data_IF_715728129978
#
_entry.id   IF_715728129978
#
_cell.length_a   1.000
_cell.length_b   1.000
_cell.length_c   1.000
_cell.angle_alpha   90.00
_cell.angle_beta   90.00
_cell.angle_gamma   90.00
#
_symmetry.space_group_name_H-M   'P 1'
#
loop_
_entity.id
_entity.type
_entity.pdbx_description
1 polymer ?
#
# COMPACT_ATOMS: atom_id res chain seq x y z
N UNK A 1 3.54 28.01 -8.70
CA UNK A 1 3.86 26.81 -8.22
C UNK A 1 2.63 26.33 -7.35
N UNK A 2 1.57 25.44 -7.52
CA UNK A 2 0.54 25.28 -6.90
C UNK A 2 0.77 23.92 -5.95
N UNK A 3 0.75 24.45 -4.26
CA UNK A 3 1.19 23.65 -3.36
C UNK A 3 0.08 22.43 -3.41
N UNK A 4 0.76 21.56 -4.38
CA UNK A 4 -0.28 20.27 -4.57
C UNK A 4 0.26 19.38 -3.05
N UNK A 5 -1.34 19.09 -2.36
CA UNK A 5 -0.72 17.84 -1.10
C UNK A 5 -0.65 16.67 -1.81
N UNK A 6 0.70 16.83 -1.06
CA UNK A 6 1.28 14.99 -0.77
C UNK A 6 0.28 14.01 -1.27
N UNK A 7 -0.06 13.25 -2.02
CA UNK A 7 -0.87 11.88 -1.83
C UNK A 7 -0.40 11.45 -0.68
N UNK A 8 0.85 11.09 -0.23
CA UNK A 8 0.68 10.73 1.19
C UNK A 8 -0.23 11.02 2.26
N UNK A 9 -0.27 12.49 2.39
CA UNK A 9 -1.15 13.30 3.31
C UNK A 9 -2.64 13.17 3.35
N UNK A 10 -3.44 12.40 2.08
CA UNK A 10 -4.75 12.06 1.43
C UNK A 10 -4.77 11.05 2.25
N UNK A 11 -3.83 9.77 1.62
CA UNK A 11 -4.00 8.31 2.51
C UNK A 11 -3.81 8.32 3.94
N UNK A 12 -2.92 8.83 4.33
CA UNK A 12 -2.70 9.18 5.96
C UNK A 12 -3.92 10.16 6.85
N UNK A 13 -4.74 10.71 6.14
CA UNK A 13 -5.55 11.63 6.94
C UNK A 13 -6.71 11.01 7.92
N UNK A 14 -6.23 11.35 9.01
CA UNK A 14 -7.50 10.38 10.32
C UNK A 14 -6.39 9.87 10.87
N UNK A 15 -5.60 9.22 10.62
CA UNK A 15 -4.55 8.13 10.99
C UNK A 15 -4.22 8.44 12.17
N UNK A 16 -3.58 7.55 13.41
CA UNK A 16 -2.97 7.69 14.73
C UNK A 16 -1.92 8.55 14.25
N UNK A 17 -1.24 9.61 15.02
CA UNK A 17 0.40 10.27 14.69
C UNK A 17 1.28 9.41 14.79
N UNK A 18 1.54 8.34 16.07
CA UNK A 18 2.69 7.62 15.66
C UNK A 18 2.63 6.45 14.76
N UNK A 19 1.63 6.09 13.51
CA UNK A 19 1.70 5.53 12.24
C UNK A 19 1.99 6.48 11.70
N UNK A 20 1.12 7.96 11.55
CA UNK A 20 1.49 8.47 10.39
C UNK A 20 2.93 9.16 9.89
N UNK A 21 3.52 9.78 11.25
CA UNK A 21 5.11 9.75 11.38
C UNK A 21 5.98 8.78 10.88
N UNK A 22 6.14 7.57 10.94
CA UNK A 22 7.51 7.20 10.37
C UNK A 22 7.25 6.68 8.80
N UNK A 23 6.12 6.63 8.26
CA UNK A 23 5.37 6.37 7.11
C UNK A 23 5.50 7.66 6.04
N UNK A 24 5.26 8.99 6.69
CA UNK A 24 5.27 10.34 5.92
C UNK A 24 7.46 10.32 6.06
N UNK A 25 8.15 9.98 7.10
CA UNK A 25 9.49 10.53 6.82
C UNK A 25 9.92 9.45 6.14
N UNK A 26 9.53 8.00 6.00
CA UNK A 26 10.09 7.25 5.25
C UNK A 26 9.59 8.03 3.20
N UNK A 27 8.33 8.05 3.48
CA UNK A 27 7.80 8.69 2.57
C UNK A 27 8.74 9.94 1.84
N UNK A 28 8.98 11.22 2.52
CA UNK A 28 9.82 12.45 2.60
C UNK A 28 11.56 11.94 1.76
N UNK A 29 12.11 10.85 2.55
CA UNK A 29 13.36 10.02 2.20
C UNK A 29 13.40 9.39 0.99
N UNK A 30 12.69 8.95 0.72
CA UNK A 30 12.75 7.80 -0.64
C UNK A 30 12.19 8.87 -1.65
N UNK A 31 11.07 9.68 -1.42
CA UNK A 31 11.04 10.99 -2.62
C UNK A 31 12.23 12.25 -3.04
N UNK A 32 13.02 12.52 -1.88
CA UNK A 32 14.54 12.86 -2.08
C UNK A 32 14.95 12.12 -2.56
N UNK A 33 15.06 10.78 -2.24
CA UNK A 33 15.98 9.85 -3.34
C UNK A 33 16.22 9.50 -4.68
N UNK A 34 14.40 9.58 -4.90
CA UNK A 34 14.08 9.31 -6.29
C UNK A 34 14.47 10.63 -7.19
N UNK A 35 14.68 12.12 -6.49
CA UNK A 35 15.14 13.37 -6.86
C UNK A 35 16.19 13.22 -7.54
N UNK A 36 17.51 12.90 -6.48
CA UNK A 36 18.59 12.91 -6.61
C UNK A 36 18.76 11.85 -7.95
N UNK A 37 18.20 10.44 -7.85
CA UNK A 37 18.03 9.69 -9.04
C UNK A 37 17.44 10.17 -10.57
N UNK A 38 16.36 10.97 -10.48
CA UNK A 38 16.29 11.55 -11.44
C UNK A 38 17.35 12.94 -12.31
N UNK A 39 17.50 13.41 -11.22
CA UNK A 39 19.25 14.90 -11.66
C UNK A 39 19.90 14.16 -12.03
N UNK A 40 20.01 12.61 -12.19
CA UNK A 40 21.33 12.26 -12.61
C UNK A 40 21.12 11.89 -14.48
N UNK A 41 21.73 12.62 -15.13
CA UNK A 41 21.49 12.10 -16.48
C UNK A 41 21.42 10.59 -17.26
N UNK A 42 22.22 10.15 -16.83
CA UNK A 42 22.37 8.72 -17.74
C UNK A 42 21.97 7.66 -16.30
N UNK A 43 20.74 8.15 -15.56
CA UNK A 43 19.47 7.34 -15.30
C UNK A 43 19.11 6.67 -15.95
N UNK A 44 18.98 5.15 -15.67
CA UNK A 44 18.24 3.92 -16.26
C UNK A 44 16.61 4.20 -16.34
N UNK A 45 15.91 4.89 -16.08
CA UNK A 45 14.23 5.51 -15.15
C UNK A 45 14.05 6.41 -15.89
N UNK A 46 14.39 6.93 -17.04
CA UNK A 46 14.33 8.85 -18.04
C UNK A 46 12.49 8.03 -17.84
N UNK A 47 12.39 6.91 -18.61
CA UNK A 47 11.37 6.72 -18.61
C UNK A 47 9.65 7.44 -18.23
N UNK A 48 10.42 7.10 -16.66
CA UNK A 48 9.18 7.28 -15.68
C UNK A 48 8.83 8.42 -15.37
N UNK A 49 10.18 9.22 -15.47
CA UNK A 49 9.68 10.94 -15.72
C UNK A 49 8.71 11.63 -16.02
N UNK A 50 8.26 11.13 -17.16
CA UNK A 50 6.82 11.39 -17.89
C UNK A 50 5.85 11.74 -16.76
N UNK A 51 5.70 9.86 -16.07
CA UNK A 51 4.66 9.65 -14.65
C UNK A 51 4.85 10.06 -13.63
N UNK A 52 5.79 11.11 -13.29
CA UNK A 52 6.18 11.49 -11.94
C UNK A 52 4.91 11.40 -10.95
N UNK A 53 4.01 12.24 -11.36
CA UNK A 53 3.11 11.83 -10.28
C UNK A 53 2.23 10.47 -10.10
N UNK A 54 2.61 9.22 -10.88
CA UNK A 54 2.01 8.28 -10.80
C UNK A 54 3.18 7.25 -10.32
N UNK A 55 4.31 7.77 -10.31
CA UNK A 55 5.48 7.24 -9.20
C UNK A 55 5.16 7.55 -7.81
N UNK A 56 4.75 8.55 -7.59
CA UNK A 56 4.58 9.48 -6.52
C UNK A 56 3.02 8.67 -5.70
N UNK A 57 2.32 8.58 -6.65
CA UNK A 57 1.05 7.79 -6.44
C UNK A 57 1.73 6.45 -5.92
N UNK A 58 2.06 5.49 -6.42
CA UNK A 58 2.59 4.07 -6.22
C UNK A 58 3.62 4.42 -4.30
N UNK A 59 4.73 4.68 -4.96
CA UNK A 59 5.22 4.88 -4.11
C UNK A 59 4.54 5.49 -2.31
N UNK A 60 3.19 5.82 -2.24
CA UNK A 60 2.49 6.38 -1.30
C UNK A 60 1.88 5.90 -0.93
N UNK A 61 1.28 4.70 -1.93
CA UNK A 61 0.60 3.59 -1.66
C UNK A 61 1.29 2.10 -0.90
N UNK A 62 2.43 2.43 -2.02
CA UNK A 62 3.08 1.00 -1.49
C UNK A 62 4.07 1.44 -0.16
N UNK A 63 4.11 2.35 0.34
CA UNK A 63 3.96 3.04 1.78
C UNK A 63 2.69 2.75 2.82
N UNK A 64 1.65 2.79 2.47
CA UNK A 64 0.63 3.09 2.80
C UNK A 64 0.54 1.41 3.25
N UNK A 65 0.42 0.63 1.97
CA UNK A 65 0.55 -0.82 2.43
C UNK A 65 1.24 -1.66 3.45
N UNK A 66 2.64 -1.55 3.10
CA UNK A 66 3.65 -1.95 3.94
C UNK A 66 3.60 -1.56 5.47
N UNK A 67 2.62 -0.17 6.22
CA UNK A 67 2.63 -0.21 7.42
C UNK A 67 1.33 0.21 7.82
N UNK A 68 0.08 -0.68 7.27
CA UNK A 68 -0.72 -0.43 7.87
C UNK A 68 -1.73 -1.54 6.94
N UNK A 69 -1.73 -1.62 5.67
CA UNK A 69 -2.71 -3.10 5.65
C UNK A 69 -1.96 -4.59 5.09
N UNK A 70 -0.82 -4.11 5.32
CA UNK A 70 0.07 -5.53 5.61
C UNK A 70 0.11 -6.13 6.78
N UNK A 71 -0.32 -5.45 8.00
CA UNK A 71 -0.79 -5.22 9.14
C UNK A 71 -2.49 -5.73 9.57
N UNK A 72 -3.04 -5.20 8.83
CA UNK A 72 -4.72 -5.14 8.74
C UNK A 72 -4.72 -6.67 7.99
N UNK A 73 -3.82 -7.32 7.07
CA UNK A 73 -4.02 -8.60 6.06
C UNK A 73 -3.68 -8.93 7.23
N UNK A 74 -2.44 -9.18 7.82
CA UNK A 74 -1.75 -10.20 8.89
C UNK A 74 -3.01 -10.42 9.87
N UNK A 75 -3.83 -9.79 10.48
CA UNK A 75 -4.37 -9.48 11.61
C UNK A 75 -6.04 -9.81 11.14
N UNK A 76 -6.20 -10.22 9.79
CA UNK A 76 -7.31 -11.24 9.01
C UNK A 76 -7.07 -12.19 8.70
N UNK A 77 -5.87 -12.96 8.42
CA UNK A 77 -5.01 -14.13 7.84
C UNK A 77 -5.76 -14.42 9.80
N UNK A 78 -5.07 -13.68 10.84
CA UNK A 78 -5.09 -14.88 11.88
C UNK A 78 -6.07 -14.99 12.56
N UNK A 79 -7.35 -13.79 12.76
CA UNK A 79 -8.67 -14.00 13.15
C UNK A 79 -9.44 -15.35 11.88
N UNK A 80 -8.85 -15.14 11.19
CA UNK A 80 -9.94 -16.44 9.66
C UNK A 80 -9.43 -17.79 10.57
N UNK A 81 -7.95 -18.02 10.43
CA UNK A 81 -7.32 -18.83 11.47
C UNK A 81 -8.08 -19.92 12.43
N UNK A 82 -8.48 -18.59 13.44
CA UNK A 82 -8.53 -18.80 14.99
C UNK A 82 -10.41 -19.13 14.43
N UNK A 83 -10.88 -18.39 14.06
CA UNK A 83 -12.68 -18.65 13.78
C UNK A 83 -12.78 -20.33 13.24
N UNK A 84 -11.89 -20.72 11.79
CA UNK A 84 -12.26 -21.70 11.65
C UNK A 84 -11.56 -22.83 12.32
N UNK A 85 -10.76 -22.90 13.21
CA UNK A 85 -10.24 -23.88 14.64
C UNK A 85 -11.36 -23.69 15.44
N UNK A 86 -12.37 -22.75 15.83
CA UNK A 86 -13.49 -22.62 16.52
C UNK A 86 -14.74 -23.62 16.45
N UNK A 87 -14.82 -24.47 17.01
CA UNK A 87 -16.04 -25.91 16.61
C UNK A 87 -17.11 -25.10 17.00
N UNK A 88 -17.45 -24.16 17.31
CA UNK A 88 -18.61 -22.94 17.58
C UNK A 88 -18.97 -22.58 16.19
N UNK A 89 -20.27 -22.40 15.65
CA UNK A 89 -20.67 -21.26 14.21
C UNK A 89 -20.72 -19.67 14.52
N UNK A 90 -19.86 -19.95 15.42
CA UNK A 90 -20.14 -18.01 16.32
C UNK A 90 -18.49 -17.69 16.24
N UNK A 91 -18.90 -16.63 15.81
CA UNK A 91 -17.02 -16.02 15.25
C UNK A 91 -16.29 -15.87 16.54
N UNK A 92 -15.75 -15.83 16.80
CA UNK A 92 -14.94 -15.55 18.13
C UNK A 92 -14.44 -14.07 18.77
N UNK A 93 -14.64 -13.69 19.16
CA UNK A 93 -14.06 -12.32 20.07
C UNK A 93 -12.58 -12.24 20.39
N UNK A 94 -11.86 -11.92 19.50
CA UNK A 94 -9.92 -11.93 19.81
C UNK A 94 -9.37 -11.06 20.39
N UNK A 95 -9.09 -11.08 21.71
CA UNK A 95 -8.14 -10.39 22.62
C UNK A 95 -6.53 -10.07 22.09
N UNK A 96 -6.32 -9.05 21.73
CA UNK A 96 -5.05 -8.66 21.38
C UNK A 96 -4.20 -7.54 22.05
N UNK A 97 -3.82 -7.93 23.34
CA UNK A 97 -3.50 -6.98 24.31
C UNK A 97 -4.72 -6.43 25.01
N UNK A 98 -4.77 -4.72 25.26
CA UNK A 98 -5.81 -4.56 25.73
C UNK A 98 -7.31 -4.46 24.92
N UNK A 99 -7.17 -4.62 23.58
CA UNK A 99 -8.24 -4.44 22.19
C UNK A 99 -8.99 -5.49 22.22
N UNK A 100 -10.18 -5.56 22.37
CA UNK A 100 -11.10 -6.90 22.15
C UNK A 100 -11.24 -6.41 20.26
N UNK A 101 -10.63 -7.43 19.56
CA UNK A 101 -11.14 -7.50 17.86
C UNK A 101 -12.70 -8.50 18.01
N UNK A 102 -14.05 -7.92 18.32
CA UNK A 102 -15.33 -8.08 17.89
C UNK A 102 -15.79 -8.77 16.27
N UNK A 103 -16.66 -9.10 16.13
CA UNK A 103 -16.94 -9.59 14.92
C UNK A 103 -16.97 -8.70 13.83
N UNK A 104 -17.86 -7.50 15.05
CA UNK A 104 -18.07 -6.10 13.67
C UNK A 104 -16.61 -5.78 13.38
N UNK A 105 -15.37 -5.44 14.49
CA UNK A 105 -14.30 -5.19 13.91
C UNK A 105 -13.60 -5.98 12.68
N UNK A 106 -13.50 -6.91 12.92
CA UNK A 106 -12.92 -8.07 12.00
C UNK A 106 -13.62 -8.01 10.65
N UNK A 107 -15.26 -7.97 10.94
CA UNK A 107 -15.50 -7.50 9.44
C UNK A 107 -15.29 -6.38 9.01
N UNK A 108 -15.15 -4.93 9.61
CA UNK A 108 -14.03 -3.94 9.16
C UNK A 108 -12.93 -4.46 8.57
N UNK A 109 -12.11 -4.77 8.88
CA UNK A 109 -10.58 -5.24 8.64
C UNK A 109 -10.92 -6.07 7.35
N UNK A 110 -11.74 -7.23 7.44
CA UNK A 110 -11.84 -7.83 6.20
C UNK A 110 -12.32 -6.57 4.94
N UNK A 111 -13.43 -5.87 5.25
CA UNK A 111 -13.69 -4.92 4.03
C UNK A 111 -12.20 -4.04 3.77
N UNK A 112 -12.12 -3.90 4.02
CA UNK A 112 -10.60 -3.09 3.98
C UNK A 112 -9.72 -3.80 3.04
N UNK A 113 -9.19 -5.14 3.23
CA UNK A 113 -8.38 -6.02 2.79
C UNK A 113 -9.05 -6.35 0.97
N UNK A 114 -10.50 -6.65 1.65
CA UNK A 114 -11.02 -6.57 -0.57
C UNK A 114 -11.31 -5.97 -0.82
N UNK A 115 -11.34 -4.32 -0.34
CA UNK A 115 -11.13 -3.38 -1.41
C UNK A 115 -9.76 -3.02 -1.70
N UNK A 116 -8.55 -3.32 -0.71
CA UNK A 116 -7.56 -2.96 -1.38
C UNK A 116 -7.13 -4.11 -2.13
N UNK A 117 -7.15 -5.18 -2.38
CA UNK A 117 -7.22 -6.61 -2.89
C UNK A 117 -7.79 -6.04 -4.28
N UNK A 118 -8.90 -5.25 -4.68
CA UNK A 118 -9.60 -4.80 -5.61
C UNK A 118 -8.88 -4.19 -6.33
N UNK A 119 -8.40 -2.90 -5.79
CA UNK A 119 -7.40 -2.13 -6.31
C UNK A 119 -6.47 -2.51 -7.10
N UNK A 120 -5.79 -3.52 -6.24
CA UNK A 120 -4.14 -3.88 -6.96
C UNK A 120 -4.81 -4.84 -7.76
N UNK A 121 -5.75 -5.68 -8.27
CA UNK A 121 -6.25 -6.46 -9.32
C UNK A 121 -6.29 -4.90 -10.41
N UNK A 122 -7.51 -4.58 -10.14
CA UNK A 122 -7.49 -3.72 -11.13
C UNK A 122 -6.45 -2.75 -12.06
N UNK A 123 -5.39 -2.31 -11.11
CA UNK A 123 -4.16 -1.38 -11.61
C UNK A 123 -2.90 -3.02 -11.47
N UNK A 124 -3.23 -4.04 -11.44
CA UNK A 124 -2.00 -5.35 -11.82
C UNK A 124 -1.07 -4.82 -10.51
N UNK A 125 -1.38 -4.55 -9.47
CA UNK A 125 -0.39 -3.55 -8.56
C UNK A 125 -0.02 -5.23 -7.48
N UNK A 126 1.67 -5.90 -8.48
CA UNK A 126 1.69 -7.12 -7.44
C UNK A 126 2.25 -6.70 -6.61
N UNK A 127 2.73 -7.90 -5.42
CA UNK A 127 3.21 -7.64 -4.60
C UNK A 127 4.77 -6.97 -4.42
N UNK A 128 5.37 -7.49 -5.42
CA UNK A 128 6.84 -6.74 -5.94
C UNK A 128 6.87 -5.41 -5.50
N UNK A 129 5.46 -4.74 -5.46
CA UNK A 129 5.75 -3.01 -5.77
C UNK A 129 5.76 -2.92 -4.44
N UNK A 130 5.16 -3.58 -3.46
CA UNK A 130 4.85 -3.67 -1.86
C UNK A 130 6.28 -3.96 -1.37
N UNK A 131 6.96 -4.83 -1.63
CA UNK A 131 7.85 -5.66 -0.99
C UNK A 131 9.42 -4.88 -1.40
N UNK A 132 10.00 -4.01 -1.02
CA UNK A 132 11.40 -3.28 -1.17
C UNK A 132 11.71 -2.64 0.02
N UNK A 133 13.15 -2.77 -0.05
CA UNK A 133 13.98 -2.01 1.07
C UNK A 133 14.62 -0.62 0.38
N UNK A 134 15.10 -0.92 -0.95
CA UNK A 134 15.77 0.62 -1.55
C UNK A 134 14.98 1.13 -2.46
N UNK A 135 15.29 2.42 -2.48
CA UNK A 135 14.23 3.66 -3.17
C UNK A 135 14.77 2.49 -5.12
N UNK A 136 15.87 2.29 -5.48
CA UNK A 136 16.55 1.83 -6.42
C UNK A 136 15.39 0.70 -7.09
N UNK A 137 15.10 -0.33 -5.86
CA UNK A 137 13.98 -1.44 -6.21
C UNK A 137 12.98 -0.97 -6.22
N UNK A 138 12.29 -0.09 -5.81
CA UNK A 138 11.01 0.22 -6.26
C UNK A 138 11.01 0.85 -7.15
N UNK A 139 12.05 1.61 -7.83
CA UNK A 139 12.17 2.59 -9.51
C UNK A 139 12.10 1.26 -10.37
N UNK A 140 12.70 -0.11 -9.81
CA UNK A 140 12.91 -0.96 -10.94
C UNK A 140 11.54 -1.39 -10.67
N UNK A 141 10.81 -1.75 -9.94
CA UNK A 141 9.15 -2.20 -9.97
C UNK A 141 8.40 -1.44 -10.69
N UNK A 142 8.71 -0.38 -10.53
CA UNK A 142 7.78 0.57 -10.86
C UNK A 142 7.81 0.82 -12.66
N UNK A 143 9.18 0.66 -13.09
CA UNK A 143 10.07 0.26 -14.44
C UNK A 143 9.28 -1.08 -15.17
N UNK A 144 9.45 -2.12 -14.22
CA UNK A 144 8.59 -3.50 -14.53
C UNK A 144 7.05 -3.59 -14.72
N UNK A 145 6.27 -2.34 -14.03
CA UNK A 145 4.82 -2.05 -14.27
C UNK A 145 4.59 -1.29 -15.64
N UNK A 146 5.60 -0.23 -15.89
CA UNK A 146 5.45 0.43 -17.32
C UNK A 146 5.72 -0.42 -18.38
N UNK A 147 6.32 -1.28 -18.33
CA UNK A 147 6.41 -2.54 -19.46
C UNK A 147 5.45 -3.47 -19.46
N UNK A 148 4.54 -3.50 -18.59
CA UNK A 148 4.09 -4.94 -18.24
C UNK A 148 2.75 -4.50 -19.02
N UNK A 149 2.46 -5.25 -20.18
CA UNK A 149 1.22 -5.45 -20.95
C UNK A 149 -0.10 -5.28 -19.92
N UNK A 150 -0.83 -4.34 -20.69
CA UNK A 150 -2.39 -3.56 -19.85
C UNK A 150 -3.15 -5.03 -20.48
N UNK A 151 -3.58 -5.85 -19.44
CA UNK A 151 -5.04 -7.15 -20.28
C UNK A 151 -6.08 -6.17 -20.35
N UNK A 152 -6.35 -5.59 -21.53
CA UNK A 152 -7.51 -4.56 -21.35
C UNK A 152 -8.95 -5.83 -21.03
N UNK A 153 -9.57 -5.55 -19.86
CA UNK A 153 -10.98 -6.16 -19.72
C UNK A 153 -11.64 -4.68 -19.95
N UNK A 154 -12.89 -4.66 -20.78
CA UNK A 154 -13.45 -3.80 -20.80
C UNK A 154 -14.01 -3.11 -19.19
N UNK A 155 -14.24 -1.63 -19.11
CA UNK A 155 -14.48 -0.95 -18.05
C UNK A 155 -15.83 -0.89 -18.14
N UNK A 156 -16.89 -1.89 -18.01
CA UNK A 156 -18.50 -1.11 -17.37
C UNK A 156 -18.49 -1.25 -15.93
N UNK A 157 -18.61 0.05 -15.37
CA UNK A 157 -19.30 0.06 -14.65
C UNK A 157 -20.93 -0.10 -14.51
#
# INVERSE_FOLDING_TARGET
MTNKTPLINILTSGLPGNVVRPLCQEYNSRRREIDRIWANPDNNYRMLQGYDTTVEALLAISLFYRYILGHIHGATSFYKSVNANNRKDIECSIKVGNTVLDSQQQRCLLAAVIQFDKIQDKYQLGPMLFEYSETVQFLRNCKKLFYQKEYEEDDTI
#
